data_IF_277768679761
#
_entry.id   IF_277768679761
#
_cell.length_a   1.000
_cell.length_b   1.000
_cell.length_c   1.000
_cell.angle_alpha   90.00
_cell.angle_beta   90.00
_cell.angle_gamma   90.00
#
_symmetry.space_group_name_H-M   'P 1'
#
loop_
_entity.id
_entity.type
_entity.pdbx_description
1 polymer ?
#
# COMPACT_ATOMS: atom_id res chain seq x y z
N UNK A 1 21.26 15.71 29.59
CA UNK A 1 19.52 15.22 29.00
C UNK A 1 18.99 15.92 29.45
N UNK A 2 18.73 16.86 28.24
CA UNK A 2 17.28 18.05 28.29
C UNK A 2 15.97 16.86 28.42
N UNK A 3 14.91 16.85 29.40
CA UNK A 3 13.45 15.89 29.22
C UNK A 3 13.30 15.99 27.74
N UNK A 4 12.98 14.87 27.11
CA UNK A 4 12.40 15.16 25.70
C UNK A 4 10.91 15.39 26.38
N UNK A 5 10.65 16.38 25.57
CA UNK A 5 9.44 17.64 25.57
C UNK A 5 8.56 16.00 24.43
N UNK A 6 8.36 15.24 24.90
CA UNK A 6 7.10 14.11 24.56
C UNK A 6 5.77 14.56 24.63
N UNK A 7 5.16 14.93 23.43
CA UNK A 7 3.78 15.64 23.46
C UNK A 7 3.16 14.13 23.76
N UNK A 8 2.08 15.27 25.21
CA UNK A 8 1.53 13.90 25.57
C UNK A 8 0.86 13.31 24.60
N UNK A 9 0.27 12.01 24.39
CA UNK A 9 -0.85 11.71 23.49
C UNK A 9 -1.93 11.67 24.15
N UNK A 10 -1.99 11.89 25.33
CA UNK A 10 -3.33 12.49 25.87
C UNK A 10 -4.33 13.38 25.61
N UNK A 11 -5.83 12.89 25.02
CA UNK A 11 -6.60 13.12 24.52
C UNK A 11 -6.71 13.25 23.17
N UNK A 12 -5.40 12.44 22.36
CA UNK A 12 -5.89 11.74 21.01
C UNK A 12 -6.94 10.43 21.22
N UNK A 13 -7.83 10.36 20.46
CA UNK A 13 -8.79 9.29 20.41
C UNK A 13 -8.16 8.01 20.69
N UNK A 14 -8.86 6.58 21.30
CA UNK A 14 -8.16 5.53 21.23
C UNK A 14 -8.16 5.02 20.06
N UNK A 15 -6.85 5.30 19.55
CA UNK A 15 -6.68 4.74 18.21
C UNK A 15 -6.71 2.89 18.03
N UNK A 16 -6.62 2.39 19.83
CA UNK A 16 -6.37 1.37 19.89
C UNK A 16 -8.46 0.94 19.00
N UNK A 17 -8.88 1.16 19.94
CA UNK A 17 -10.64 1.25 19.99
C UNK A 17 -11.18 1.10 18.26
N UNK A 18 -10.74 1.83 17.49
CA UNK A 18 -10.58 2.31 16.07
C UNK A 18 -9.70 1.23 15.45
N UNK A 19 -8.64 1.44 15.17
CA UNK A 19 -7.62 0.59 13.90
C UNK A 19 -7.16 -0.83 14.37
N UNK A 20 -7.85 -1.07 15.37
CA UNK A 20 -7.38 -2.49 15.83
C UNK A 20 -8.53 -2.83 15.11
N UNK A 21 -9.93 -2.86 15.48
CA UNK A 21 -11.28 -3.54 15.13
C UNK A 21 -11.22 -3.11 13.32
N UNK A 22 -10.98 -2.17 12.68
CA UNK A 22 -10.49 -1.68 11.66
C UNK A 22 -9.67 -2.52 10.67
N UNK A 23 -8.58 -3.19 11.31
CA UNK A 23 -7.77 -4.36 11.06
C UNK A 23 -8.40 -5.29 11.20
N UNK A 24 -9.21 -5.83 12.25
CA UNK A 24 -9.70 -7.27 11.97
C UNK A 24 -11.02 -7.78 11.43
N UNK A 25 -11.44 -6.55 10.99
CA UNK A 25 -12.93 -6.20 10.22
C UNK A 25 -12.10 -6.72 8.86
N UNK A 26 -11.27 -5.50 8.54
CA UNK A 26 -10.67 -5.21 7.34
C UNK A 26 -10.01 -6.63 6.38
N UNK A 27 -9.75 -7.63 7.53
CA UNK A 27 -8.87 -8.86 7.70
C UNK A 27 -10.04 -10.25 6.98
N UNK A 28 -11.19 -9.73 7.79
CA UNK A 28 -12.32 -10.43 7.46
C UNK A 28 -13.10 -10.07 6.89
N UNK A 29 -13.21 -9.35 6.28
CA UNK A 29 -14.16 -8.77 5.17
C UNK A 29 -13.15 -9.45 3.96
N UNK A 30 -12.12 -9.05 3.83
CA UNK A 30 -11.07 -9.23 2.42
C UNK A 30 -11.18 -11.36 2.86
N UNK A 31 -10.76 -11.50 3.42
CA UNK A 31 -10.55 -13.60 3.54
C UNK A 31 -11.99 -13.84 3.62
N UNK A 32 -12.16 -13.57 4.25
CA UNK A 32 -14.03 -14.17 4.74
C UNK A 32 -14.51 -13.87 4.15
N UNK A 33 -15.03 -12.78 2.85
CA UNK A 33 -15.56 -12.88 1.84
C UNK A 33 -15.18 -13.75 0.86
N UNK A 34 -14.22 -14.15 0.28
CA UNK A 34 -13.44 -14.68 -0.56
C UNK A 34 -13.25 -16.40 -0.11
N UNK A 35 -13.42 -16.12 1.19
CA UNK A 35 -13.44 -18.27 1.44
C UNK A 35 -15.32 -18.38 1.09
N UNK A 36 -15.99 -17.35 2.12
CA UNK A 36 -17.90 -17.48 1.67
C UNK A 36 -17.62 -17.64 0.39
N UNK A 37 -17.21 -16.92 -0.59
CA UNK A 37 -17.41 -17.15 -2.11
C UNK A 37 -16.90 -18.53 -2.62
N UNK A 38 -16.25 -19.12 -1.78
CA UNK A 38 -16.19 -20.64 -3.10
C UNK A 38 -14.33 -20.34 -3.67
N UNK A 39 -13.85 -19.07 -4.13
CA UNK A 39 -12.89 -18.52 -4.73
C UNK A 39 -11.58 -19.55 -3.70
N UNK A 40 -11.40 -19.41 -2.45
CA UNK A 40 -10.28 -20.19 -2.26
C UNK A 40 -10.31 -21.53 -2.12
N UNK A 41 -11.74 -21.91 -1.91
CA UNK A 41 -11.66 -23.33 -2.39
C UNK A 41 -11.72 -23.89 -3.83
N UNK A 42 -11.74 -22.70 -4.97
CA UNK A 42 -11.59 -22.75 -6.29
C UNK A 42 -9.87 -22.71 -6.83
N UNK A 43 -9.55 -21.77 -5.71
CA UNK A 43 -7.96 -22.17 -6.30
C UNK A 43 -7.14 -23.51 -5.08
N UNK A 44 -8.09 -23.87 -4.46
CA UNK A 44 -7.30 -24.91 -3.98
C UNK A 44 -7.55 -26.39 -5.30
N UNK A 45 -8.90 -26.17 -5.75
CA UNK A 45 -9.17 -27.61 -6.72
C UNK A 45 -8.36 -27.36 -8.09
N UNK A 46 -7.97 -26.18 -8.41
CA UNK A 46 -7.21 -25.85 -9.78
C UNK A 46 -5.84 -25.70 -9.23
N UNK A 47 -4.86 -25.92 -8.06
CA UNK A 47 -3.96 -26.95 -7.54
C UNK A 47 -3.93 -28.27 -7.39
N UNK A 48 -5.51 -28.84 -6.82
CA UNK A 48 -5.44 -30.21 -7.36
C UNK A 48 -5.52 -31.08 -8.76
N UNK A 49 -6.37 -30.04 -9.46
CA UNK A 49 -6.55 -30.34 -10.86
C UNK A 49 -5.83 -30.38 -11.56
N UNK A 50 -4.28 -29.35 -11.49
CA UNK A 50 -3.43 -28.85 -12.89
C UNK A 50 -4.41 -28.34 -13.66
N UNK A 51 -5.50 -27.31 -13.81
CA UNK A 51 -6.58 -26.47 -14.40
C UNK A 51 -7.20 -25.77 -13.59
N UNK A 52 -7.24 -24.23 -14.71
CA UNK A 52 -8.41 -23.54 -14.45
C UNK A 52 -9.56 -24.14 -14.79
N UNK A 53 -10.31 -23.46 -14.39
CA UNK A 53 -11.98 -23.37 -14.95
C UNK A 53 -11.89 -23.09 -16.42
N UNK A 54 -11.33 -21.95 -16.91
CA UNK A 54 -10.81 -21.96 -18.28
C UNK A 54 -10.14 -23.20 -19.37
N UNK A 55 -9.63 -24.29 -18.22
CA UNK A 55 -9.33 -25.00 -19.14
C UNK A 55 -7.37 -24.93 -19.32
N UNK A 56 -7.36 -23.36 -19.07
CA UNK A 56 -6.09 -22.76 -18.52
C UNK A 56 -4.98 -24.15 -18.08
N UNK A 57 -4.12 -24.30 -18.26
CA UNK A 57 -2.76 -25.75 -17.46
C UNK A 57 -2.28 -25.28 -16.43
N UNK A 58 -1.89 -25.77 -15.60
CA UNK A 58 -1.54 -25.37 -14.08
C UNK A 58 -0.49 -26.17 -14.17
N UNK A 59 1.26 -26.03 -14.13
CA UNK A 59 2.46 -26.81 -13.98
C UNK A 59 1.95 -27.55 -12.03
N UNK A 60 1.23 -28.67 -11.97
CA UNK A 60 1.10 -29.52 -10.84
C UNK A 60 2.11 -30.10 -10.16
N UNK A 61 3.08 -30.49 -10.86
CA UNK A 61 4.23 -30.94 -10.30
C UNK A 61 5.63 -30.27 -10.36
N UNK A 62 6.53 -30.26 -9.27
CA UNK A 62 7.45 -29.04 -9.24
C UNK A 62 8.90 -29.99 -8.82
N UNK A 63 8.22 -30.76 -7.52
CA UNK A 63 9.64 -31.67 -6.61
C UNK A 63 9.41 -33.10 -6.98
N UNK A 64 8.21 -33.30 -7.09
CA UNK A 64 8.05 -34.46 -6.73
C UNK A 64 7.44 -35.09 -5.44
N UNK A 65 7.12 -34.13 -4.60
CA UNK A 65 6.80 -34.59 -3.23
C UNK A 65 5.99 -33.41 -2.67
N UNK A 66 4.32 -34.36 -2.52
CA UNK A 66 3.24 -34.16 -2.47
C UNK A 66 3.11 -32.70 -1.75
N UNK A 67 3.50 -32.72 -0.03
CA UNK A 67 3.22 -31.69 0.70
C UNK A 67 4.01 -30.71 0.45
N UNK A 68 4.82 -30.58 -0.57
CA UNK A 68 6.00 -29.32 -0.57
C UNK A 68 5.16 -28.97 -2.46
N UNK A 69 4.78 -29.93 -3.42
CA UNK A 69 4.57 -29.49 -4.41
C UNK A 69 3.17 -29.05 -4.12
N UNK A 70 1.51 -29.32 -3.16
CA UNK A 70 1.00 -28.50 -3.31
C UNK A 70 0.50 -27.23 -2.73
N UNK A 71 1.92 -27.11 -1.79
CA UNK A 71 1.61 -24.71 -1.81
C UNK A 71 2.50 -24.43 -2.72
N UNK A 72 3.51 -24.82 -3.33
CA UNK A 72 3.87 -24.79 -4.52
C UNK A 72 3.10 -24.60 -6.13
N UNK A 73 2.42 -25.36 -5.85
CA UNK A 73 1.02 -25.80 -7.09
C UNK A 73 -0.16 -24.58 -6.32
N UNK A 74 -0.65 -24.47 -5.59
CA UNK A 74 -0.80 -23.44 -5.13
C UNK A 74 -0.59 -22.24 -5.04
N UNK A 75 0.66 -22.07 -5.13
CA UNK A 75 1.26 -20.59 -5.15
C UNK A 75 1.69 -20.35 -6.28
N UNK A 76 1.41 -21.05 -7.62
CA UNK A 76 1.84 -20.99 -9.23
C UNK A 76 0.27 -21.01 -9.75
N UNK A 77 -0.64 -21.47 -9.14
CA UNK A 77 -2.12 -21.23 -9.56
C UNK A 77 -2.69 -19.99 -9.23
N UNK A 78 -2.05 -19.67 -7.89
CA UNK A 78 -2.62 -18.27 -7.62
C UNK A 78 -1.26 -17.06 -8.43
N UNK A 79 -0.56 -17.67 -8.46
CA UNK A 79 0.64 -16.40 -9.80
C UNK A 79 0.14 -16.64 -11.12
N UNK A 80 -0.58 -17.13 -11.84
CA UNK A 80 -1.18 -17.52 -12.85
C UNK A 80 -2.20 -16.30 -12.73
N UNK A 81 -2.94 -16.63 -12.54
CA UNK A 81 -4.23 -15.32 -12.26
C UNK A 81 -3.98 -14.04 -11.36
N UNK A 82 -4.56 -12.80 -12.72
CA UNK A 82 -4.36 -11.62 -12.59
C UNK A 82 -4.90 -11.21 -11.37
N UNK A 83 -6.14 -11.82 -10.85
CA UNK A 83 -6.96 -11.70 -9.66
C UNK A 83 -6.09 -12.14 -8.40
N UNK A 84 -5.13 -12.98 -8.52
CA UNK A 84 -4.21 -13.26 -7.71
C UNK A 84 -3.25 -11.93 -7.13
N UNK A 85 -2.51 -11.51 -8.31
CA UNK A 85 -1.83 -10.47 -8.03
C UNK A 85 -2.28 -9.34 -7.77
N UNK A 86 -3.72 -8.68 -8.33
CA UNK A 86 -4.62 -7.98 -7.10
C UNK A 86 -4.66 -8.80 -5.89
N UNK A 87 -4.70 -9.77 -5.21
CA UNK A 87 -4.56 -10.22 -4.06
C UNK A 87 -3.77 -10.19 -3.11
N UNK A 88 -2.18 -10.49 -3.91
CA UNK A 88 -1.13 -10.21 -3.42
C UNK A 88 -0.76 -8.54 -3.30
N UNK A 89 -0.44 -7.55 -4.15
CA UNK A 89 -1.02 -6.45 -4.01
C UNK A 89 -1.49 -6.12 -2.60
N UNK A 90 -2.68 -6.92 -2.51
CA UNK A 90 -3.23 -6.49 -1.14
C UNK A 90 -2.82 -7.67 -0.05
N UNK A 91 -1.57 -8.65 -0.03
CA UNK A 91 -1.57 -9.85 0.69
C UNK A 91 -1.67 -9.81 2.01
N UNK A 92 -1.25 -9.18 2.77
CA UNK A 92 -1.98 -9.16 4.35
C UNK A 92 -2.96 -8.41 4.49
N UNK A 93 -3.67 -8.43 3.46
CA UNK A 93 -4.97 -7.40 3.39
C UNK A 93 -4.35 -5.50 3.77
N UNK A 94 -4.45 -4.81 2.33
CA UNK A 94 -3.92 -3.39 2.54
C UNK A 94 -5.04 -3.04 3.67
N UNK A 95 -6.33 -3.32 3.80
CA UNK A 95 -7.08 -3.27 4.50
C UNK A 95 -6.20 -3.12 6.27
N UNK A 96 -5.65 -4.77 6.49
CA UNK A 96 -5.01 -4.67 8.08
C UNK A 96 -3.96 -4.42 7.78
N UNK A 97 -3.30 -4.24 7.10
CA UNK A 97 -1.73 -3.83 7.12
C UNK A 97 -1.67 -2.34 7.23
N UNK A 98 -2.07 -1.61 6.27
CA UNK A 98 -2.12 0.07 6.53
C UNK A 98 -2.99 0.31 8.07
N UNK A 99 -3.85 -0.15 8.40
CA UNK A 99 -4.53 -0.36 9.82
C UNK A 99 -3.77 -0.38 10.63
N UNK A 100 -2.93 -1.62 10.53
CA UNK A 100 -1.74 -1.62 11.49
C UNK A 100 -0.38 -0.77 11.78
N UNK A 101 0.14 -0.82 10.54
CA UNK A 101 0.96 0.68 10.33
C UNK A 101 0.68 1.65 10.75
N UNK A 102 -0.61 1.86 10.13
CA UNK A 102 -0.79 3.35 11.21
C UNK A 102 -1.73 3.67 12.33
N UNK A 103 -1.73 2.25 12.70
CA UNK A 103 -2.22 2.08 14.45
C UNK A 103 -0.41 2.71 14.95
N UNK A 104 0.92 1.63 14.61
CA UNK A 104 1.83 1.50 15.11
C UNK A 104 2.80 3.03 15.03
N UNK A 105 1.99 3.59 13.95
CA UNK A 105 3.01 4.83 13.34
C UNK A 105 2.11 6.06 14.61
N UNK A 106 0.95 5.99 14.77
CA UNK A 106 0.58 6.97 15.12
C UNK A 106 0.66 6.72 16.87
N UNK A 107 1.03 5.28 17.33
CA UNK A 107 1.65 4.80 19.09
C UNK A 107 2.89 5.10 18.86
N UNK A 108 3.86 4.99 18.09
CA UNK A 108 5.25 5.23 18.35
C UNK A 108 6.25 6.39 17.51
N UNK A 109 5.54 6.84 16.26
CA UNK A 109 6.02 7.37 15.71
C UNK A 109 5.45 8.88 15.55
N UNK A 110 4.00 8.86 15.77
CA UNK A 110 3.76 10.24 16.06
C UNK A 110 4.06 11.27 17.26
N UNK A 111 4.11 10.70 18.42
CA UNK A 111 4.45 11.66 19.60
C UNK A 111 6.04 12.01 19.48
N UNK A 112 6.75 11.03 19.20
CA UNK A 112 8.14 11.02 19.35
C UNK A 112 9.06 11.44 18.06
N UNK A 113 8.80 11.20 17.01
CA UNK A 113 9.11 12.12 15.66
C UNK A 113 10.67 12.00 15.68
N UNK A 114 11.04 9.95 15.87
CA UNK A 114 12.33 9.77 15.94
C UNK A 114 13.18 10.51 14.23
N UNK A 115 14.33 11.38 14.96
CA UNK A 115 15.00 11.75 13.88
C UNK A 115 15.50 10.80 13.04
N UNK A 116 15.63 11.09 11.71
CA UNK A 116 16.66 9.99 10.52
C UNK A 116 18.13 10.54 10.41
N UNK A 117 18.73 9.82 10.77
CA UNK A 117 20.23 10.47 10.16
C UNK A 117 20.16 11.06 9.10
N UNK A 118 20.98 12.05 8.95
CA UNK A 118 20.61 13.33 7.86
C UNK A 118 21.22 12.68 6.51
N UNK A 119 22.07 11.53 6.34
CA UNK A 119 22.56 10.77 5.60
C UNK A 119 21.85 10.02 4.46
N UNK A 120 20.96 9.26 5.68
CA UNK A 120 19.75 8.10 5.34
C UNK A 120 18.59 9.21 4.21
N UNK A 121 18.18 10.14 5.66
CA UNK A 121 17.30 11.11 5.08
C UNK A 121 17.47 11.74 3.64
N UNK A 122 18.90 11.82 3.46
CA UNK A 122 19.18 12.41 2.14
C UNK A 122 18.82 11.67 0.92
N UNK A 123 19.11 9.92 1.29
CA UNK A 123 19.12 9.04 0.22
C UNK A 123 17.64 8.49 0.00
N UNK A 124 16.49 9.11 0.53
CA UNK A 124 15.19 8.59 0.64
C UNK A 124 14.69 9.24 -0.52
N UNK A 125 14.83 10.12 -1.49
CA UNK A 125 14.56 10.92 -2.87
C UNK A 125 15.04 9.53 -3.76
N UNK A 126 15.80 9.54 -4.07
CA UNK A 126 16.53 7.90 -4.62
C UNK A 126 15.73 6.63 -4.47
N UNK A 127 15.49 6.24 -3.18
CA UNK A 127 15.27 5.29 -2.73
C UNK A 127 13.18 5.05 -3.29
N UNK A 128 12.90 7.03 -3.22
CA UNK A 128 11.76 6.40 -3.54
C UNK A 128 11.21 6.20 -5.06
N UNK A 129 12.55 6.78 -6.39
CA UNK A 129 12.59 6.44 -7.75
C UNK A 129 12.69 5.47 -7.76
N UNK A 130 14.00 4.59 -7.04
CA UNK A 130 14.12 3.25 -7.56
C UNK A 130 12.46 2.13 -7.20
N UNK A 131 11.77 2.98 -6.11
CA UNK A 131 10.69 2.22 -6.21
C UNK A 131 9.46 1.99 -6.99
N UNK A 132 9.68 3.20 -7.78
CA UNK A 132 8.72 3.72 -9.18
C UNK A 132 9.95 3.25 -10.49
N UNK A 133 10.87 3.23 -10.59
CA UNK A 133 11.36 2.43 -10.87
C UNK A 133 10.95 0.70 -11.33
N UNK A 134 11.02 0.17 -10.45
CA UNK A 134 10.84 -1.05 -10.42
C UNK A 134 9.60 -1.52 -10.93
N UNK A 135 8.41 -0.40 -11.02
CA UNK A 135 6.81 -0.68 -11.62
C UNK A 135 7.22 -1.33 -13.00
N UNK A 136 7.80 -0.45 -13.74
CA UNK A 136 8.13 -1.22 -14.91
C UNK A 136 8.45 -2.68 -15.39
N UNK A 137 9.22 -3.04 -14.17
CA UNK A 137 9.52 -4.60 -14.27
C UNK A 137 8.49 -5.25 -14.42
N UNK A 138 7.21 -5.13 -13.77
CA UNK A 138 6.27 -5.84 -13.65
C UNK A 138 5.25 -5.67 -14.74
N UNK A 139 5.15 -4.33 -15.27
CA UNK A 139 4.55 -3.78 -16.35
C UNK A 139 4.76 -4.27 -17.44
N UNK A 140 5.95 -3.71 -17.70
CA UNK A 140 6.72 -3.75 -18.95
C UNK A 140 6.24 -5.32 -19.90
N UNK A 141 6.89 -6.33 -19.31
CA UNK A 141 6.75 -7.62 -20.19
C UNK A 141 5.22 -8.03 -20.52
N UNK A 142 4.09 -7.43 -19.89
CA UNK A 142 2.65 -7.53 -20.04
C UNK A 142 2.25 -6.56 -21.44
N UNK A 143 2.97 -5.01 -21.58
CA UNK A 143 3.02 -4.43 -22.44
C UNK A 143 3.65 -4.99 -23.83
N UNK A 144 4.70 -5.69 -23.96
CA UNK A 144 5.92 -6.07 -24.39
C UNK A 144 4.91 -7.48 -24.87
N UNK A 145 3.95 -8.38 -24.75
CA UNK A 145 3.07 -9.13 -25.17
C UNK A 145 3.25 -10.57 -24.37
N UNK A 146 4.30 -10.58 -23.30
CA UNK A 146 4.91 -11.72 -22.41
C UNK A 146 3.66 -12.49 -22.14
N UNK A 147 3.58 -13.89 -21.97
CA UNK A 147 2.66 -14.43 -21.53
C UNK A 147 2.26 -13.89 -19.55
N UNK A 148 0.85 -14.43 -19.63
CA UNK A 148 1.05 -14.44 -18.26
C UNK A 148 1.63 -14.80 -17.47
N UNK A 149 2.46 -15.94 -17.33
CA UNK A 149 3.33 -17.02 -16.51
C UNK A 149 4.99 -16.04 -16.59
N UNK A 150 5.24 -15.54 -17.44
CA UNK A 150 6.29 -14.51 -17.55
C UNK A 150 5.99 -13.28 -16.83
N UNK A 151 5.01 -12.64 -17.10
CA UNK A 151 4.16 -11.48 -16.29
C UNK A 151 4.24 -11.68 -14.24
N UNK A 152 3.95 -12.63 -14.87
CA UNK A 152 3.64 -13.85 -13.20
C UNK A 152 5.25 -13.58 -12.28
N UNK A 153 5.92 -14.08 -13.10
CA UNK A 153 7.43 -14.36 -12.57
C UNK A 153 8.45 -12.72 -12.30
N UNK A 154 7.93 -11.69 -13.48
CA UNK A 154 8.66 -10.44 -12.75
C UNK A 154 7.75 -9.70 -11.80
N UNK A 155 6.31 -10.15 -11.33
CA UNK A 155 5.77 -9.67 -10.33
C UNK A 155 6.43 -10.45 -8.73
N UNK A 156 6.96 -11.72 -9.33
CA UNK A 156 7.23 -12.38 -7.58
C UNK A 156 8.56 -11.28 -7.61
N UNK A 157 9.90 -10.83 -9.08
CA UNK A 157 10.63 -10.70 -8.96
C UNK A 157 10.84 -8.92 -8.12
N UNK A 158 9.58 -8.31 -8.20
CA UNK A 158 8.80 -6.93 -7.75
C UNK A 158 8.76 -7.12 -6.29
N UNK A 159 8.04 -8.43 -5.38
CA UNK A 159 8.04 -8.88 -4.21
C UNK A 159 8.94 -8.87 -3.71
N UNK A 160 10.50 -9.26 -3.96
CA UNK A 160 11.53 -8.79 -3.56
C UNK A 160 12.18 -7.61 -3.03
N UNK A 161 11.63 -6.73 -3.66
CA UNK A 161 11.77 -5.23 -3.79
C UNK A 161 12.28 -4.68 -2.21
N UNK A 162 11.81 -5.43 -1.45
CA UNK A 162 12.09 -4.89 0.28
C UNK A 162 13.75 -5.39 0.34
N UNK A 163 14.06 -5.77 0.07
CA UNK A 163 15.34 -6.59 0.07
C UNK A 163 16.25 -6.17 -0.89
N UNK A 164 15.64 -5.11 -2.03
CA UNK A 164 16.34 -4.67 -2.67
C UNK A 164 16.73 -3.21 -2.39
N UNK A 165 15.53 -2.49 -1.96
CA UNK A 165 15.69 -1.23 -0.84
C UNK A 165 16.31 -0.98 -0.23
N UNK A 166 16.50 -1.78 1.36
CA UNK A 166 17.22 -1.57 2.17
C UNK A 166 18.69 -1.26 2.04
N UNK A 167 18.92 -2.47 0.96
CA UNK A 167 20.96 -2.19 0.93
C UNK A 167 20.94 -1.17 -0.29
N UNK A 168 20.26 -0.97 -1.18
CA UNK A 168 20.08 0.64 -1.87
C UNK A 168 20.44 1.57 -1.14
N UNK A 169 19.35 1.74 -0.33
CA UNK A 169 19.16 2.74 0.51
C UNK A 169 20.22 3.40 1.59
N UNK A 170 20.91 2.01 2.07
CA UNK A 170 22.16 1.98 2.78
C UNK A 170 23.56 2.35 1.88
N UNK A 171 23.43 1.88 0.86
CA UNK A 171 24.46 2.27 -0.41
C UNK A 171 24.31 3.79 -0.82
N UNK A 172 23.17 4.25 -1.39
CA UNK A 172 23.04 5.85 -1.45
C UNK A 172 23.28 6.70 -0.04
N UNK A 173 22.61 6.26 1.19
CA UNK A 173 23.42 6.90 2.40
C UNK A 173 24.87 6.95 2.50
N UNK A 174 25.67 5.73 2.43
CA UNK A 174 27.45 5.81 2.53
C UNK A 174 27.96 6.85 1.43
N UNK A 175 26.89 6.82 0.08
CA UNK A 175 27.61 7.68 -0.68
C UNK A 175 27.02 9.07 -0.74
N UNK A 176 26.16 9.82 -0.04
CA UNK A 176 25.83 11.21 0.06
C UNK A 176 26.55 11.39 1.22
N UNK A 177 27.16 10.38 2.59
CA UNK A 177 27.69 11.15 3.14
C UNK A 177 29.50 11.39 3.32
N UNK A 178 29.90 11.04 2.10
CA UNK A 178 30.91 11.59 1.31
C UNK A 178 30.95 12.93 0.71
N UNK A 179 29.59 12.70 -0.20
CA UNK A 179 29.32 14.29 -0.64
C UNK A 179 28.94 15.78 -0.46
N UNK A 180 28.23 15.27 0.73
CA UNK A 180 27.31 16.37 1.58
C UNK A 180 25.85 16.55 1.37
N UNK A 181 25.67 17.71 1.61
CA UNK A 181 23.71 17.78 1.22
C UNK A 181 23.72 17.89 0.05
N UNK A 182 22.75 17.49 -0.47
CA UNK A 182 22.09 17.38 -2.23
C UNK A 182 20.74 18.06 -2.20
N UNK A 183 19.79 17.89 -1.05
CA UNK A 183 18.36 18.42 -1.27
C UNK A 183 18.36 19.30 0.27
N UNK A 184 17.37 20.03 0.37
CA UNK A 184 17.32 21.26 1.73
C UNK A 184 16.18 20.55 2.47
N UNK A 185 14.86 19.29 1.88
CA UNK A 185 14.49 18.72 2.21
C UNK A 185 13.87 17.51 1.63
N UNK A 186 15.04 16.55 2.19
CA UNK A 186 14.91 15.01 1.38
C UNK A 186 13.63 14.70 1.63
N UNK A 187 13.03 14.33 2.92
CA UNK A 187 12.07 13.28 3.54
C UNK A 187 11.07 14.22 3.19
N UNK A 188 10.49 15.43 2.93
CA UNK A 188 9.43 16.06 2.37
C UNK A 188 9.45 15.44 0.97
N UNK A 189 10.30 15.44 -0.47
CA UNK A 189 10.78 15.69 -1.19
C UNK A 189 10.56 14.35 -1.81
N UNK A 190 10.70 13.17 -0.96
CA UNK A 190 10.59 11.71 -1.04
C UNK A 190 8.89 11.41 -0.98
N UNK A 191 8.01 12.04 0.02
CA UNK A 191 6.81 11.92 -0.16
C UNK A 191 5.90 13.00 -0.86
N UNK A 192 6.69 13.89 -2.21
CA UNK A 192 6.00 14.40 -2.56
C UNK A 192 6.64 13.19 -4.32
N UNK A 193 7.84 13.01 -4.51
CA UNK A 193 7.63 11.98 -5.73
C UNK A 193 6.77 10.77 -5.47
N UNK A 194 6.55 10.26 -4.33
CA UNK A 194 6.17 8.67 -4.30
C UNK A 194 3.88 9.38 -4.25
N UNK A 195 3.81 10.25 -3.80
CA UNK A 195 2.41 11.02 -3.35
C UNK A 195 2.52 11.03 -5.21
N UNK A 196 3.01 12.25 -6.07
CA UNK A 196 2.43 11.91 -7.42
C UNK A 196 2.32 10.79 -8.19
N UNK A 197 3.69 9.87 -8.00
CA UNK A 197 3.35 8.77 -8.77
C UNK A 197 2.25 8.08 -8.39
N UNK A 198 1.97 7.99 -7.12
CA UNK A 198 0.54 7.16 -6.47
C UNK A 198 -0.63 8.04 -6.92
N UNK A 199 -0.79 9.43 -7.77
CA UNK A 199 -2.02 9.81 -7.68
C UNK A 199 -2.21 9.63 -9.37
N UNK A 200 -0.99 9.77 -10.08
CA UNK A 200 -0.81 9.41 -11.47
C UNK A 200 -1.11 7.89 -11.88
N UNK A 201 -1.24 6.98 -10.84
CA UNK A 201 -1.55 5.42 -11.06
C UNK A 201 -2.78 5.80 -10.67
N UNK A 202 -3.25 6.06 -9.80
CA UNK A 202 -4.97 6.67 -9.55
C UNK A 202 -5.61 7.14 -10.82
N UNK A 203 -5.29 7.79 -11.19
CA UNK A 203 -5.65 8.93 -12.52
C UNK A 203 -5.51 7.49 -13.52
N UNK A 204 -4.63 7.08 -13.67
CA UNK A 204 -4.62 5.71 -14.85
C UNK A 204 -5.31 4.81 -14.87
N UNK A 205 -5.58 4.30 -13.72
CA UNK A 205 -6.74 3.01 -13.26
C UNK A 205 -8.26 3.70 -13.92
N UNK A 206 -8.60 5.15 -13.11
CA UNK A 206 -9.84 5.89 -13.75
C UNK A 206 -10.11 5.95 -15.25
N UNK A 207 -9.13 6.35 -16.38
CA UNK A 207 -9.15 6.58 -17.13
C UNK A 207 -9.41 5.17 -17.96
N UNK A 208 -8.40 4.38 -17.12
CA UNK A 208 -8.79 2.96 -17.70
C UNK A 208 -10.36 2.40 -17.76
N UNK A 209 -10.80 2.72 -16.61
CA UNK A 209 -12.11 2.35 -16.35
C UNK A 209 -12.55 2.90 -17.35
N UNK A 210 -12.84 4.64 -17.61
CA UNK A 210 -13.99 4.90 -18.72
C UNK A 210 -13.61 4.17 -20.21
N UNK A 211 -12.73 3.60 -20.12
CA UNK A 211 -12.66 2.90 -21.36
C UNK A 211 -13.17 1.55 -21.79
N UNK A 212 -13.90 1.40 -20.45
CA UNK A 212 -14.37 0.02 -20.44
C UNK A 212 -15.64 0.01 -20.68
N UNK A 213 -16.50 -0.64 -21.27
CA UNK A 213 -17.96 -0.40 -21.21
C UNK A 213 -18.73 -0.63 -19.98
N UNK A 214 -18.33 -2.08 -19.39
CA UNK A 214 -18.84 -2.37 -18.42
C UNK A 214 -17.99 -2.42 -17.16
N UNK A 215 -17.34 -1.45 -17.03
CA UNK A 215 -17.19 -0.77 -15.79
C UNK A 215 -17.44 1.08 -15.28
N UNK A 216 -18.05 1.56 -14.20
CA UNK A 216 -17.92 1.96 -13.68
C UNK A 216 -17.18 2.56 -12.76
N UNK A 217 -17.41 4.04 -12.03
CA UNK A 217 -16.61 4.02 -10.72
C UNK A 217 -16.59 3.75 -9.76
N UNK A 218 -18.27 3.07 -9.73
CA UNK A 218 -19.07 2.35 -8.36
C UNK A 218 -18.54 0.74 -8.63
N UNK A 219 -18.32 0.09 -9.42
CA UNK A 219 -17.60 -0.88 -10.17
C UNK A 219 -16.37 -1.52 -9.97
N UNK A 220 -15.69 -0.35 -9.75
CA UNK A 220 -14.71 -0.02 -9.46
C UNK A 220 -13.97 -0.18 -7.91
N UNK A 221 -14.69 0.84 -7.24
CA UNK A 221 -14.09 1.12 -5.91
C UNK A 221 -15.36 0.38 -4.55
N UNK A 222 -16.24 0.36 -4.82
CA UNK A 222 -17.39 -0.06 -4.48
C UNK A 222 -17.59 -1.31 -3.49
N UNK A 223 -17.60 -2.41 -2.82
CA UNK A 223 -17.67 -3.89 -2.44
C UNK A 223 -18.97 -4.14 -2.59
N UNK A 224 -18.63 -5.17 -3.88
CA UNK A 224 -19.95 -5.44 -4.71
C UNK A 224 -20.34 -7.40 -4.49
N UNK A 225 -20.65 -7.98 -3.86
CA UNK A 225 -20.51 -9.56 -3.49
C UNK A 225 -21.27 -9.99 -3.83
N UNK A 226 -22.48 -9.51 -4.92
CA UNK A 226 -23.41 -9.97 -6.36
C UNK A 226 -22.58 -10.44 -6.97
N UNK A 227 -21.79 -9.58 -7.59
CA UNK A 227 -20.87 -9.48 -8.82
C UNK A 227 -20.02 -11.04 -8.99
N UNK A 228 -19.70 -11.60 -7.67
CA UNK A 228 -19.01 -12.93 -7.65
C UNK A 228 -19.75 -14.36 -7.89
N UNK A 229 -19.87 -14.90 -9.17
CA UNK A 229 -20.90 -15.98 -9.33
C UNK A 229 -19.96 -16.99 -9.65
N UNK A 230 -20.23 -18.06 -8.16
CA UNK A 230 -19.83 -19.29 -7.95
C UNK A 230 -20.18 -20.12 -9.28
N UNK A 231 -18.91 -20.73 -9.37
CA UNK A 231 -18.72 -21.93 -10.09
C UNK A 231 -18.59 -21.33 -11.67
N UNK A 232 -18.60 -20.15 -12.09
CA UNK A 232 -18.25 -19.38 -13.12
C UNK A 232 -16.58 -19.68 -13.87
N UNK A 233 -16.31 -19.40 -14.71
CA UNK A 233 -14.98 -19.19 -15.22
C UNK A 233 -14.41 -17.96 -14.70
N UNK A 234 -14.89 -17.02 -14.49
CA UNK A 234 -14.73 -15.85 -13.76
C UNK A 234 -14.28 -15.63 -12.43
N UNK A 235 -15.21 -16.79 -11.88
CA UNK A 235 -15.17 -16.41 -10.53
C UNK A 235 -13.46 -15.92 -9.54
N UNK A 236 -12.95 -16.43 -10.30
CA UNK A 236 -11.54 -16.11 -9.37
C UNK A 236 -11.12 -14.33 -9.45
N UNK A 237 -11.06 -14.13 -10.85
CA UNK A 237 -11.39 -12.73 -11.27
C UNK A 237 -11.69 -11.59 -10.67
N UNK A 238 -13.18 -12.17 -10.45
CA UNK A 238 -14.40 -11.21 -9.44
C UNK A 238 -14.38 -10.93 -8.37
N UNK A 239 -13.71 -12.58 -7.64
CA UNK A 239 -13.37 -12.38 -6.03
C UNK A 239 -11.97 -11.70 -5.93
N UNK A 240 -10.76 -11.59 -6.45
CA UNK A 240 -9.57 -10.94 -7.17
C UNK A 240 -10.13 -9.35 -6.75
N UNK A 241 -11.07 -9.17 -7.91
CA UNK A 241 -11.42 -7.40 -7.81
C UNK A 241 -12.12 -7.19 -6.38
N UNK A 242 -12.66 -8.00 -6.27
CA UNK A 242 -14.01 -7.83 -4.76
C UNK A 242 -12.70 -7.67 -3.25
N UNK A 243 -12.20 -8.39 -3.35
CA UNK A 243 -11.08 -8.27 -2.38
C UNK A 243 -10.08 -6.72 -2.36
N UNK A 244 -9.76 -6.64 -3.76
CA UNK A 244 -9.15 -5.15 -3.73
C UNK A 244 -9.80 -3.61 -3.36
N UNK A 245 -11.08 -4.07 -3.57
CA UNK A 245 -12.54 -3.05 -3.28
C UNK A 245 -12.34 -2.91 -2.05
N UNK A 246 -12.56 -4.01 -0.83
CA UNK A 246 -12.46 -3.65 0.43
C UNK A 246 -10.73 -3.05 0.88
N UNK A 247 -10.01 -3.79 0.12
CA UNK A 247 -8.03 -3.15 0.42
C UNK A 247 -8.55 -1.87 0.71
N UNK A 248 -8.65 -0.90 -1.13
CA UNK A 248 -8.96 0.00 -1.21
C UNK A 248 -10.08 0.95 0.03
N UNK A 249 -11.23 0.64 0.10
CA UNK A 249 -12.05 1.26 1.12
C UNK A 249 -11.17 1.49 2.68
N UNK A 250 -10.46 0.17 3.30
CA UNK A 250 -10.48 0.95 4.16
C UNK A 250 -8.80 1.47 4.16
N UNK A 251 -8.11 1.61 3.55
CA UNK A 251 -6.63 1.90 3.39
C UNK A 251 -7.43 3.20 3.17
N UNK A 252 -8.30 4.14 2.34
CA UNK A 252 -8.97 5.47 2.87
C UNK A 252 -9.65 5.82 3.86
N UNK A 253 -10.18 4.95 5.08
CA UNK A 253 -10.83 5.07 6.03
C UNK A 253 -9.65 5.46 6.97
N UNK A 254 -8.49 4.37 6.56
CA UNK A 254 -7.45 4.21 7.80
C UNK A 254 -6.45 5.69 7.26
N UNK A 255 -6.39 6.12 6.00
CA UNK A 255 -5.62 7.48 5.66
C UNK A 255 -6.31 8.69 6.45
N UNK A 256 -7.74 8.83 6.20
CA UNK A 256 -8.61 9.72 6.56
C UNK A 256 -8.24 10.27 8.83
N UNK A 257 -7.87 8.95 9.17
CA UNK A 257 -8.29 8.84 10.62
C UNK A 257 -6.49 9.14 10.95
N UNK A 258 -5.71 8.76 9.90
CA UNK A 258 -4.30 9.50 10.34
C UNK A 258 -4.08 10.81 10.09
N UNK A 259 -4.89 11.25 8.89
CA UNK A 259 -5.13 12.73 8.80
C UNK A 259 -5.37 14.09 10.10
N UNK A 260 -6.89 12.97 10.83
CA UNK A 260 -7.53 13.15 11.62
C UNK A 260 -6.70 13.49 13.13
N UNK A 261 -6.02 12.38 13.15
CA UNK A 261 -4.63 11.99 14.29
C UNK A 261 -3.90 13.29 14.24
N UNK A 262 -2.87 13.03 12.96
CA UNK A 262 -1.74 14.12 12.89
C UNK A 262 -2.46 15.76 13.07
N UNK A 263 -3.25 16.23 12.15
CA UNK A 263 -3.84 17.66 12.79
C UNK A 263 -4.31 17.82 13.92
N UNK A 264 -5.00 16.58 14.69
CA UNK A 264 -5.28 17.52 16.16
C UNK A 264 -3.83 17.34 16.90
N UNK A 265 -3.10 16.47 16.67
CA UNK A 265 -2.04 16.35 17.69
C UNK A 265 -1.33 17.96 17.10
N UNK A 266 -0.80 18.25 15.60
CA UNK A 266 -0.61 19.89 15.12
C UNK A 266 -1.52 20.79 16.04
N UNK A 267 -2.43 20.85 16.08
CA UNK A 267 -3.29 21.69 16.67
C UNK A 267 -2.85 21.97 18.37
N UNK A 268 -3.12 20.52 19.06
CA UNK A 268 -2.20 20.68 20.03
C UNK A 268 -0.95 21.51 20.63
N UNK A 269 -0.07 21.07 19.67
CA UNK A 269 1.14 21.76 19.89
C UNK A 269 1.59 23.26 19.19
N UNK A 270 0.44 23.61 18.42
CA UNK A 270 0.89 24.84 17.73
C UNK A 270 0.02 25.84 18.93
N UNK A 271 -1.09 25.84 19.62
CA UNK A 271 -1.54 26.16 20.37
C UNK A 271 -2.44 27.31 19.32
N UNK A 272 -2.79 27.21 18.11
CA UNK A 272 -3.25 27.84 16.98
C UNK A 272 -4.21 27.29 16.69
N UNK A 273 -5.79 27.68 16.49
CA UNK A 273 -6.91 28.22 15.65
C UNK A 273 -6.56 27.65 14.73
N UNK A 274 -5.94 27.32 14.01
CA UNK A 274 -6.07 26.91 12.29
C UNK A 274 -7.54 27.15 11.17
N UNK A 275 -7.58 28.07 10.74
CA UNK A 275 -8.77 28.49 9.87
C UNK A 275 -9.14 27.22 8.79
N UNK A 276 -7.91 26.54 8.50
CA UNK A 276 -8.27 25.64 7.78
C UNK A 276 -9.04 24.31 7.52
N UNK A 277 -9.71 23.81 7.06
CA UNK A 277 -10.49 22.54 7.10
C UNK A 277 -9.68 21.29 6.63
N UNK A 278 -8.44 20.90 7.35
CA UNK A 278 -7.57 20.12 6.88
C UNK A 278 -7.80 18.55 6.50
N UNK A 279 -8.99 18.28 7.31
CA UNK A 279 -9.53 16.56 7.03
C UNK A 279 -10.32 17.47 5.80
N UNK A 280 -10.71 17.74 5.23
CA UNK A 280 -11.45 18.20 4.16
C UNK A 280 -10.59 18.21 2.53
N UNK A 281 -9.16 19.07 3.00
CA UNK A 281 -8.42 18.84 1.75
C UNK A 281 -7.39 17.58 2.42
N UNK A 282 -7.28 16.61 2.57
CA UNK A 282 -6.96 15.34 3.05
C UNK A 282 -8.24 14.70 2.24
N UNK A 283 -9.42 14.90 2.68
CA UNK A 283 -10.20 13.66 1.83
C UNK A 283 -10.68 14.47 0.46
N UNK A 284 -10.31 15.46 0.41
CA UNK A 284 -9.97 15.87 -1.14
C UNK A 284 -9.20 15.53 -2.42
N UNK A 285 -7.93 15.38 -1.36
CA UNK A 285 -6.69 15.30 -2.23
C UNK A 285 -6.60 13.36 -2.61
N UNK A 286 -7.28 12.64 -1.00
CA UNK A 286 -7.28 11.30 -0.99
C UNK A 286 -8.87 10.77 -2.12
N UNK A 287 -9.48 11.62 -2.21
CA UNK A 287 -10.96 11.07 -3.58
C UNK A 287 -9.98 11.61 -5.21
N UNK A 288 -9.09 12.53 -4.98
CA UNK A 288 -8.63 12.87 -6.96
C UNK A 288 -7.81 12.18 -7.08
N UNK A 289 -6.42 11.96 -6.02
CA UNK A 289 -5.39 11.23 -5.88
C UNK A 289 -5.07 10.35 -5.58
N UNK A 290 -6.42 9.66 -4.74
CA UNK A 290 -6.57 8.16 -4.20
C UNK A 290 -5.79 8.32 -2.86
N UNK A 291 -5.76 6.91 -1.94
CA UNK A 291 -5.05 7.19 -0.85
C UNK A 291 -3.63 7.36 -0.39
N UNK A 292 -3.04 6.51 -1.73
CA UNK A 292 -1.27 6.84 -1.65
C UNK A 292 -1.19 8.20 -1.51
N UNK A 293 -1.77 8.80 -2.31
CA UNK A 293 -1.32 10.57 -2.23
C UNK A 293 -1.57 11.30 -1.11
N UNK A 294 -3.22 10.81 -0.78
CA UNK A 294 -3.78 11.37 0.35
C UNK A 294 -2.65 10.83 1.63
N UNK A 295 -2.23 9.85 2.14
CA UNK A 295 -1.05 9.53 2.91
C UNK A 295 0.10 10.32 2.75
N UNK A 296 0.88 10.62 1.44
CA UNK A 296 2.25 11.23 1.59
C UNK A 296 2.10 12.69 1.45
N UNK A 297 0.88 13.53 1.48
CA UNK A 297 0.56 14.88 1.63
C UNK A 297 0.31 15.04 2.99
N UNK A 298 -0.52 14.15 3.89
CA UNK A 298 -0.81 14.33 5.11
C UNK A 298 1.42 14.46 5.89
N UNK A 299 1.68 13.42 5.35
CA UNK A 299 3.31 13.06 5.88
C UNK A 299 4.08 14.35 5.75
N UNK A 300 3.95 14.94 4.05
CA UNK A 300 4.60 15.78 3.98
C UNK A 300 4.87 17.19 4.76
N UNK A 301 3.22 17.21 4.94
CA UNK A 301 2.97 18.41 5.68
C UNK A 301 3.20 18.39 6.89
N UNK A 302 3.15 17.34 7.76
CA UNK A 302 3.37 16.97 9.30
C UNK A 302 5.24 17.66 9.07
N UNK A 303 5.70 16.73 8.22
CA UNK A 303 7.28 16.87 8.52
C UNK A 303 8.25 18.38 8.06
N UNK A 304 7.18 19.34 7.44
CA UNK A 304 7.27 20.64 6.85
C UNK A 304 7.42 21.63 8.34
N UNK A 305 6.17 21.04 8.89
CA UNK A 305 5.69 21.91 10.22
C UNK A 305 6.81 21.09 11.39
N UNK A 306 7.07 20.14 11.57
CA UNK A 306 8.16 19.55 12.34
C UNK A 306 9.34 20.24 11.73
N UNK A 307 9.98 20.41 10.60
CA UNK A 307 11.26 21.67 10.11
C UNK A 307 11.03 23.21 10.81
N UNK A 308 10.09 23.58 10.85
CA UNK A 308 9.75 24.52 10.92
C UNK A 308 9.61 25.14 12.45
N UNK A 309 9.45 23.81 13.44
CA UNK A 309 9.55 23.75 14.73
C UNK A 309 11.08 23.64 15.36
N UNK A 310 12.07 23.21 14.45
CA UNK A 310 12.89 22.54 15.40
C UNK A 310 13.93 24.39 15.36
N UNK A 311 14.45 24.40 16.67
CA UNK A 311 15.39 25.09 16.99
C UNK A 311 15.99 25.27 16.17
N UNK A 312 16.78 26.61 15.10
CA UNK A 312 18.12 26.81 14.61
C UNK A 312 18.79 26.71 15.16
N UNK A 313 19.13 25.42 15.27
CA UNK A 313 20.63 24.97 16.03
C UNK A 313 22.12 25.61 15.44
N UNK A 314 22.25 27.15 15.88
CA UNK A 314 23.28 27.97 15.53
C UNK A 314 24.65 26.81 15.40
N UNK A 315 25.24 26.46 14.23
CA UNK A 315 26.09 25.87 13.69
C UNK A 315 27.43 26.53 13.92
#
# INVERSE_FOLDING_TARGET
MAPSNQASVAGLPDINSILLPLSIIGFLLQWGTMLVQGSLTQYITVAWQGYFPSGTPVKNVWTGVFPLDLPLVILVAFFQSPAFWQMLWGFFGVASAVSTYTRLYIRHRLPNSPSIPFDQAQALPFTAVLQILLVPVVVAPYILGATLTQVAYGTVAYFLSPLIAGPFQDLISNLIARIGPIFANPVVLSYYIVGTFSAVVHWAVVLFTFRSPELDLFTLYVPNPSLVRRGSSTQISESGHHFIQYGYLFFNIAVLILGKCVFTLDKKVAGRAQANHPLLTVAAITLVGGPGAGMAWILSKRESTMATRAPVKDY
#
